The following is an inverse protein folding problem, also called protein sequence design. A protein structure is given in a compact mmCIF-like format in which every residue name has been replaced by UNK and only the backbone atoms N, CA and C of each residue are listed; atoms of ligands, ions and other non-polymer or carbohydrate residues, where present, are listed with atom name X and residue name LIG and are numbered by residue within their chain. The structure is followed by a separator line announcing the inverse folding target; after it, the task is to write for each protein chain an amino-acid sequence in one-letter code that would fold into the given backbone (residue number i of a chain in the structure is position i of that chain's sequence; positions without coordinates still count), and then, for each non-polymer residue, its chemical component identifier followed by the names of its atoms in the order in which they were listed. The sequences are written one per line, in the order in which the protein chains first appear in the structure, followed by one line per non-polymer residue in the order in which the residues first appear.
data_IF_774625490344
#
_entry.id   IF_774625490344
#
_cell.length_a   1.000
_cell.length_b   1.000
_cell.length_c   1.000
_cell.angle_alpha   90.00
_cell.angle_beta   90.00
_cell.angle_gamma   90.00
#
_symmetry.space_group_name_H-M   'P 1'
#
loop_
_entity.id
_entity.type
_entity.pdbx_description
1 polymer ?
#
# COMPACT_ATOMS: atom_id res chain seq x y z
N UNK A 1 8.82 -19.25 -9.32
CA UNK A 1 8.61 -17.92 -8.33
C UNK A 1 9.41 -17.09 -9.04
N UNK A 2 9.16 -15.65 -8.34
CA UNK A 2 9.28 -14.55 -9.39
C UNK A 2 10.81 -14.25 -8.92
N UNK A 3 12.06 -13.89 -9.78
CA UNK A 3 13.19 -13.64 -9.97
C UNK A 3 13.21 -11.85 -9.56
N UNK A 4 13.96 -11.53 -9.04
CA UNK A 4 14.32 -9.69 -9.48
C UNK A 4 15.89 -9.84 -9.31
N UNK A 5 16.54 -10.46 -9.40
CA UNK A 5 18.00 -10.55 -9.11
C UNK A 5 18.89 -9.54 -9.88
N UNK A 6 18.81 -8.63 -9.81
CA UNK A 6 19.65 -6.93 -10.28
C UNK A 6 19.00 -6.42 -10.42
N UNK A 7 17.54 -6.24 -10.08
CA UNK A 7 16.53 -5.40 -9.90
C UNK A 7 16.97 -4.48 -8.45
N UNK A 8 16.55 -3.07 -9.10
CA UNK A 8 16.80 -2.16 -7.64
C UNK A 8 14.96 -1.33 -7.65
N UNK A 9 15.17 -2.28 -6.11
CA UNK A 9 13.32 -1.45 -5.77
C UNK A 9 13.55 -0.44 -4.58
N UNK A 10 12.63 0.59 -4.51
CA UNK A 10 12.09 1.51 -3.58
C UNK A 10 11.01 0.81 -2.94
N UNK A 11 11.04 0.81 -1.65
CA UNK A 11 9.44 0.63 -0.80
C UNK A 11 9.43 1.79 0.09
N UNK A 12 8.32 2.97 -0.69
CA UNK A 12 8.26 3.67 0.15
C UNK A 12 7.00 3.59 1.72
N UNK A 13 6.97 3.56 2.58
CA UNK A 13 6.20 3.50 3.34
C UNK A 13 6.63 2.23 4.58
N UNK A 14 7.88 1.96 4.92
CA UNK A 14 8.27 1.07 5.61
C UNK A 14 8.79 1.11 6.42
N UNK A 15 8.21 2.28 7.14
CA UNK A 15 8.71 2.99 8.65
C UNK A 15 8.12 2.62 9.75
N UNK A 16 6.80 1.51 9.74
CA UNK A 16 6.27 1.41 10.30
C UNK A 16 6.61 -0.25 11.13
N UNK A 17 6.71 -1.03 12.09
CA UNK A 17 7.41 -1.95 12.26
C UNK A 17 5.76 -3.27 12.06
N UNK A 18 6.18 -3.95 11.51
CA UNK A 18 5.55 -5.35 10.80
C UNK A 18 4.23 -4.71 9.80
N UNK A 19 4.61 -3.48 9.79
CA UNK A 19 3.18 -3.29 8.40
C UNK A 19 3.81 -3.71 7.26
N UNK A 20 2.82 -3.44 6.28
CA UNK A 20 2.56 -4.10 4.99
C UNK A 20 4.13 -3.73 3.99
N UNK A 21 4.53 -2.32 4.48
CA UNK A 21 5.72 -1.87 3.55
C UNK A 21 6.79 -2.82 3.86
N UNK A 22 6.90 -3.31 5.34
CA UNK A 22 8.36 -3.92 5.57
C UNK A 22 8.17 -5.58 4.98
N UNK A 23 6.89 -6.19 5.07
CA UNK A 23 6.53 -7.56 4.35
C UNK A 23 6.85 -7.64 3.17
N UNK A 24 6.49 -6.72 2.18
CA UNK A 24 6.97 -6.64 0.83
C UNK A 24 8.00 -5.93 0.63
N UNK A 25 8.88 -5.06 1.26
CA UNK A 25 10.35 -5.43 1.18
C UNK A 25 10.62 -6.66 1.39
N UNK A 26 10.69 -7.30 2.66
CA UNK A 26 10.85 -8.34 2.52
C UNK A 26 10.67 -9.62 1.80
N UNK A 27 9.61 -9.75 1.16
CA UNK A 27 9.48 -10.69 -0.35
C UNK A 27 10.20 -10.02 -1.49
N UNK A 28 10.37 -8.40 -2.06
CA UNK A 28 11.51 -8.34 -2.43
C UNK A 28 12.70 -9.28 -2.14
N UNK A 29 13.46 -8.38 -1.37
CA UNK A 29 14.62 -8.78 -1.08
C UNK A 29 14.93 -10.48 -1.49
N UNK A 30 14.10 -11.00 -0.90
CA UNK A 30 13.81 -12.66 -0.74
C UNK A 30 14.09 -13.02 -2.21
N UNK A 31 13.33 -12.00 -3.34
CA UNK A 31 13.11 -12.53 -4.60
C UNK A 31 14.71 -12.26 -5.02
N UNK A 32 15.20 -11.86 -4.89
CA UNK A 32 16.89 -11.22 -5.21
C UNK A 32 16.84 -9.98 -5.64
N UNK A 33 15.93 -9.05 -5.13
CA UNK A 33 15.75 -7.14 -5.68
C UNK A 33 17.28 -6.74 -4.61
N UNK A 34 17.64 -5.41 -5.14
CA UNK A 34 18.37 -4.71 -4.35
C UNK A 34 17.54 -3.60 -3.15
N UNK A 35 17.16 -3.95 -2.38
CA UNK A 35 15.50 -3.25 -1.65
C UNK A 35 15.91 -2.15 -0.75
N UNK A 36 15.31 -0.77 -1.31
CA UNK A 36 15.88 0.25 -0.51
C UNK A 36 14.38 0.37 -0.02
N UNK A 37 14.46 0.81 1.71
CA UNK A 37 13.35 0.97 2.27
C UNK A 37 12.82 2.25 3.11
N UNK A 38 12.28 2.90 2.95
CA UNK A 38 11.76 4.44 3.29
C UNK A 38 10.59 4.80 3.58
N UNK A 39 10.69 5.89 4.19
CA UNK A 39 9.84 6.01 5.45
C UNK A 39 10.25 7.45 6.45
N UNK A 40 9.67 7.81 7.04
CA UNK A 40 9.76 9.04 7.96
C UNK A 40 10.85 8.67 9.38
N UNK A 41 10.57 7.70 9.23
CA UNK A 41 11.24 7.11 11.16
C UNK A 41 12.50 6.34 10.25
N UNK A 42 13.94 6.78 10.87
CA UNK A 42 15.21 6.04 10.49
C UNK A 42 15.38 4.72 11.46
N UNK A 43 15.18 4.72 12.26
CA UNK A 43 15.63 3.50 13.18
C UNK A 43 14.55 2.26 12.75
N UNK A 44 13.37 2.46 12.93
CA UNK A 44 12.92 0.94 11.93
C UNK A 44 13.54 0.48 10.84
N UNK A 45 13.85 1.65 9.97
CA UNK A 45 14.09 1.58 8.38
C UNK A 45 15.86 0.63 8.63
N UNK A 46 16.25 1.17 8.78
CA UNK A 46 17.67 0.87 9.10
C UNK A 46 17.96 -0.60 9.92
N UNK A 47 17.13 -1.06 10.79
CA UNK A 47 17.30 -2.49 11.62
C UNK A 47 15.89 -2.99 10.41
N UNK A 48 15.45 -2.53 9.19
CA UNK A 48 14.91 -3.45 8.24
C UNK A 48 15.85 -3.86 7.23
N UNK A 49 16.29 -2.73 6.84
CA UNK A 49 17.46 -2.57 5.88
C UNK A 49 18.66 -3.60 6.38
N UNK A 50 19.49 -3.72 7.76
CA UNK A 50 19.95 -4.84 7.84
C UNK A 50 19.62 -6.19 7.85
N UNK A 51 18.34 -6.45 8.36
CA UNK A 51 17.76 -7.46 8.52
C UNK A 51 17.55 -8.28 6.80
N UNK A 52 17.22 -7.67 5.71
CA UNK A 52 17.19 -8.08 4.73
C UNK A 52 18.07 -8.07 3.51
N UNK A 53 19.31 -6.93 3.67
CA UNK A 53 20.38 -6.53 3.29
C UNK A 53 20.67 -5.31 2.32
N UNK A 54 19.65 -4.65 2.44
CA UNK A 54 18.97 -3.59 1.69
C UNK A 54 19.63 -2.44 2.34
N UNK A 55 19.10 -1.13 1.35
CA UNK A 55 19.22 0.43 1.94
C UNK A 55 18.37 0.66 3.15
N UNK A 56 18.80 1.99 3.87
CA UNK A 56 17.57 2.73 4.25
C UNK A 56 17.47 4.04 4.21
N UNK A 57 16.64 4.72 3.69
CA UNK A 57 16.58 6.02 3.29
C UNK A 57 15.86 6.96 3.67
N UNK A 58 15.19 8.44 5.06
CA UNK A 58 14.38 8.68 5.02
C UNK A 58 13.85 9.26 4.49
N UNK A 59 12.53 9.73 3.88
CA UNK A 59 11.80 10.52 3.19
C UNK A 59 10.46 10.97 3.19
N UNK A 60 10.12 11.63 3.53
CA UNK A 60 8.57 12.41 3.90
C UNK A 60 7.78 12.18 1.73
N UNK A 61 6.64 11.39 2.29
CA UNK A 61 6.27 11.16 0.61
C UNK A 61 5.69 12.75 0.18
N UNK A 62 5.84 13.70 1.16
CA UNK A 62 4.56 14.66 1.32
C UNK A 62 5.48 16.12 0.34
N UNK A 63 6.83 15.75 1.02
CA UNK A 63 8.07 16.50 0.50
C UNK A 63 8.55 15.85 -0.80
N UNK A 64 7.78 17.05 -2.00
CA UNK A 64 8.94 16.97 -3.51
C UNK A 64 10.70 16.40 -3.30
N UNK A 65 11.24 17.48 -2.37
CA UNK A 65 12.21 17.73 -2.40
C UNK A 65 13.02 16.02 -1.81
N UNK A 66 12.48 15.57 -0.80
CA UNK A 66 12.83 14.57 -0.41
C UNK A 66 12.52 13.50 -1.15
N UNK A 67 11.75 13.25 -2.23
CA UNK A 67 10.98 12.40 -2.93
C UNK A 67 12.52 12.63 -4.02
N UNK A 68 12.58 13.55 -4.31
CA UNK A 68 13.40 13.63 -5.50
C UNK A 68 14.83 13.00 -5.33
N UNK A 69 15.26 13.29 -4.04
CA UNK A 69 16.67 13.04 -3.72
C UNK A 69 16.51 11.89 -3.06
N UNK A 70 15.71 10.84 -2.58
CA UNK A 70 15.55 9.31 -2.84
C UNK A 70 15.68 8.80 -4.05
N UNK A 71 15.07 9.42 -4.64
CA UNK A 71 14.99 8.33 -6.25
C UNK A 71 16.35 8.53 -6.88
N UNK A 72 17.03 10.12 -6.77
CA UNK A 72 17.79 10.28 -7.84
C UNK A 72 18.95 10.18 -6.74
N UNK A 73 19.60 9.44 -5.83
CA UNK A 73 20.21 9.12 -4.53
C UNK A 73 20.14 7.44 -4.81
N UNK A 74 19.19 6.86 -5.41
CA UNK A 74 18.98 5.29 -5.82
C UNK A 74 19.64 5.46 -7.25
N UNK A 75 19.35 5.85 -8.03
CA UNK A 75 19.77 5.91 -9.22
C UNK A 75 21.07 5.83 -9.53
N UNK A 76 21.34 7.30 -9.01
CA UNK A 76 23.05 7.70 -8.84
C UNK A 76 23.91 6.41 -8.24
N UNK A 77 23.76 5.66 -7.15
CA UNK A 77 24.46 4.93 -7.14
C UNK A 77 24.11 3.16 -7.77
N UNK A 78 23.14 2.78 -8.13
CA UNK A 78 22.51 1.29 -8.35
C UNK A 78 22.04 1.62 -10.07
N UNK A 79 22.59 2.64 -11.16
CA UNK A 79 21.91 2.83 -12.20
C UNK A 79 20.73 3.52 -12.47
N UNK A 80 19.30 2.75 -12.16
CA UNK A 80 18.08 3.09 -12.35
C UNK A 80 17.35 2.62 -11.27
N UNK A 81 15.91 2.81 -11.41
CA UNK A 81 14.77 2.13 -9.94
C UNK A 81 14.77 1.18 -11.03
N UNK A 82 14.11 0.19 -10.81
CA UNK A 82 13.33 -0.49 -11.51
C UNK A 82 12.19 -1.27 -11.02
N UNK A 83 12.11 -1.00 -10.09
CA UNK A 83 10.65 -1.10 -8.91
C UNK A 83 10.29 -0.51 -8.32
N UNK A 84 8.97 0.65 -8.04
CA UNK A 84 8.88 1.37 -7.18
C UNK A 84 7.60 1.65 -6.24
N UNK A 85 7.14 0.76 -5.01
CA UNK A 85 6.15 0.81 -4.23
C UNK A 85 6.01 1.80 -3.52
N UNK A 86 4.69 2.16 -3.53
CA UNK A 86 4.13 2.86 -2.42
C UNK A 86 3.17 2.36 -1.30
N UNK A 87 3.42 2.01 -0.26
CA UNK A 87 2.85 1.48 0.73
C UNK A 87 2.37 2.15 2.15
N UNK A 88 2.40 3.33 1.90
CA UNK A 88 2.25 4.34 2.52
C UNK A 88 0.47 4.64 2.60
N UNK A 89 0.26 5.14 3.76
CA UNK A 89 -1.32 5.13 4.18
C UNK A 89 -1.43 5.38 5.50
N UNK A 90 -2.77 6.67 5.65
CA UNK A 90 -3.25 6.95 6.88
C UNK A 90 -4.88 6.43 6.54
N UNK A 91 -5.14 5.92 7.52
CA UNK A 91 -6.80 5.59 7.16
C UNK A 91 -7.71 6.57 8.57
N UNK A 92 -7.83 7.91 8.24
CA UNK A 92 -8.97 8.96 8.65
C UNK A 92 -10.61 7.61 8.97
N UNK A 93 -10.92 7.65 10.10
CA UNK A 93 -12.25 7.01 10.31
C UNK A 93 -12.50 8.47 11.47
N UNK A 94 -13.51 9.06 10.72
CA UNK A 94 -13.99 10.10 11.14
C UNK A 94 -15.92 10.78 10.77
N UNK A 95 -16.78 10.66 11.21
CA UNK A 95 -17.95 11.34 10.77
C UNK A 95 -17.60 12.04 9.68
N UNK A 96 -18.48 12.24 8.61
CA UNK A 96 -18.61 12.97 7.53
C UNK A 96 -18.16 14.90 7.97
N UNK A 97 -19.02 14.72 9.22
CA UNK A 97 -19.78 16.37 9.33
C UNK A 97 -18.38 17.14 10.53
N UNK A 98 -17.43 15.97 10.62
CA UNK A 98 -16.33 16.12 11.44
C UNK A 98 -15.48 15.95 10.87
N UNK A 99 -15.23 15.94 9.69
CA UNK A 99 -13.66 15.70 9.02
C UNK A 99 -13.30 17.55 8.62
N UNK A 100 -12.08 18.28 8.98
CA UNK A 100 -12.09 19.41 9.06
C UNK A 100 -10.97 19.23 7.81
N UNK A 101 -10.77 20.55 7.54
CA UNK A 101 -10.05 21.33 6.24
C UNK A 101 -8.37 21.12 6.28
N UNK A 102 -7.80 20.83 7.90
CA UNK A 102 -6.99 20.07 7.79
C UNK A 102 -6.76 18.78 7.83
N UNK A 103 -7.72 17.71 8.34
CA UNK A 103 -7.83 16.81 7.42
C UNK A 103 -7.38 16.52 6.05
N UNK A 104 -8.71 17.31 5.10
CA UNK A 104 -8.35 16.81 3.89
C UNK A 104 -7.27 17.14 3.56
N UNK A 105 -6.67 18.78 3.86
CA UNK A 105 -5.18 18.80 3.49
C UNK A 105 -4.49 17.95 3.87
N UNK A 106 -3.82 17.28 4.80
CA UNK A 106 -2.68 16.12 5.15
C UNK A 106 -3.25 14.70 4.44
N UNK A 107 -4.62 14.39 4.25
CA UNK A 107 -4.72 13.56 3.51
C UNK A 107 -4.91 13.54 2.26
N UNK A 108 -4.76 14.70 1.30
CA UNK A 108 -4.33 14.66 0.37
C UNK A 108 -2.46 14.42 -0.18
N UNK A 109 -2.29 16.12 0.93
CA UNK A 109 -0.41 15.98 0.69
C UNK A 109 -0.16 14.41 0.74
N UNK A 110 -0.69 13.39 1.42
CA UNK A 110 0.30 11.97 1.76
C UNK A 110 -0.67 11.45 0.24
N UNK A 111 -1.85 11.11 0.12
CA UNK A 111 -2.51 10.12 -0.39
C UNK A 111 -2.61 10.30 -2.09
N UNK A 112 -2.49 11.78 -2.39
CA UNK A 112 -2.50 12.43 -3.87
C UNK A 112 -1.13 12.84 -4.14
N UNK A 113 -1.09 14.24 -3.57
CA UNK A 113 -0.19 15.09 -3.87
C UNK A 113 1.52 14.08 -3.69
N UNK A 114 1.14 13.30 -2.59
CA UNK A 114 3.07 12.78 -2.40
C UNK A 114 2.67 11.32 -3.49
N UNK A 115 1.81 10.81 -4.07
CA UNK A 115 1.73 10.20 -5.60
C UNK A 115 2.08 10.20 -6.61
N UNK A 116 1.59 11.75 -6.57
CA UNK A 116 2.19 12.30 -7.72
C UNK A 116 3.90 12.28 -7.84
N UNK A 117 4.06 12.87 -6.35
CA UNK A 117 5.35 13.25 -6.86
C UNK A 117 6.66 11.50 -6.77
N UNK A 118 5.98 10.79 -6.27
CA UNK A 118 6.68 9.43 -6.38
C UNK A 118 6.70 9.14 -8.00
N UNK A 119 5.33 9.63 -9.00
CA UNK A 119 5.88 9.21 -10.01
C UNK A 119 6.52 10.13 -10.69
N UNK A 120 6.16 11.54 -10.36
CA UNK A 120 7.49 12.42 -11.82
C UNK A 120 8.71 11.75 -11.04
N UNK A 121 9.33 11.47 -10.35
CA UNK A 121 10.95 10.86 -9.50
C UNK A 121 10.77 9.48 -10.58
N UNK A 122 9.62 8.63 -10.70
CA UNK A 122 10.23 7.53 -11.19
C UNK A 122 10.20 7.64 -12.94
N UNK A 123 9.32 8.51 -13.40
CA UNK A 123 9.74 9.20 -15.05
C UNK A 123 11.25 9.37 -15.37
N UNK A 124 11.84 9.96 -14.13
CA UNK A 124 13.30 10.68 -14.04
C UNK A 124 14.10 9.28 -14.11
N UNK A 125 14.18 8.32 -13.27
CA UNK A 125 14.73 7.47 -12.93
C UNK A 125 14.50 6.01 -13.56
N UNK A 126 13.46 5.74 -13.97
CA UNK A 126 13.30 4.18 -14.83
C UNK A 126 13.57 4.64 -16.20
N UNK A 127 15.07 4.63 -16.82
CA UNK A 127 15.64 4.93 -17.80
C UNK A 127 14.94 3.42 -18.62
N UNK A 128 15.00 2.59 -17.96
CA UNK A 128 15.31 1.13 -19.05
C UNK A 128 13.61 0.66 -18.78
N UNK A 129 12.63 1.38 -18.55
CA UNK A 129 11.22 0.93 -17.96
C UNK A 129 11.46 0.59 -16.44
N UNK A 130 9.88 -0.37 -16.10
CA UNK A 130 9.83 -0.59 -14.48
C UNK A 130 8.60 -1.22 -14.59
N UNK A 131 8.21 -1.30 -12.63
CA UNK A 131 7.03 -1.78 -12.35
C UNK A 131 6.88 -0.18 -11.25
N UNK A 132 6.07 0.01 -11.78
CA UNK A 132 5.63 0.89 -10.39
C UNK A 132 4.12 0.31 -9.66
N UNK A 133 4.04 0.69 -8.18
CA UNK A 133 2.66 0.15 -7.64
C UNK A 133 2.48 0.67 -6.30
N UNK A 134 1.21 1.11 -6.44
CA UNK A 134 0.52 1.70 -5.43
C UNK A 134 -0.58 0.84 -4.89
N UNK A 135 -0.03 0.73 -3.12
CA UNK A 135 -1.67 0.22 -2.22
C UNK A 135 -2.35 1.05 -2.59
N UNK A 136 -3.60 0.76 -2.73
CA UNK A 136 -4.69 1.53 -2.34
C UNK A 136 -5.64 1.03 -1.63
N UNK A 137 -6.82 0.31 -1.57
CA UNK A 137 -7.93 -0.08 -0.48
C UNK A 137 -9.11 -0.90 -1.34
N UNK A 138 -9.45 -1.69 -0.57
CA UNK A 138 -11.29 -2.49 -1.55
C UNK A 138 -12.19 -1.20 -1.32
N UNK A 139 -11.99 -0.47 -0.26
CA UNK A 139 -12.99 0.67 0.12
C UNK A 139 -13.12 1.97 -1.09
N UNK A 140 -12.39 1.67 -1.95
CA UNK A 140 -12.50 2.72 -3.13
C UNK A 140 -14.03 2.23 -3.88
N UNK A 141 -13.74 0.90 -3.77
CA UNK A 141 -15.28 0.03 -4.62
C UNK A 141 -16.38 -0.31 -3.52
N UNK A 142 -16.03 -0.94 -2.64
CA UNK A 142 -16.78 -1.56 -1.62
C UNK A 142 -16.73 -0.48 0.08
N UNK A 143 -17.82 0.90 -0.06
CA UNK A 143 -17.66 1.90 1.07
C UNK A 143 -17.55 1.60 2.33
N UNK A 144 -17.51 1.98 3.10
CA UNK A 144 -17.43 1.97 4.27
C UNK A 144 -17.62 3.09 5.05
N UNK A 145 -18.41 3.20 6.05
CA UNK A 145 -18.69 4.49 6.79
C UNK A 145 -17.79 5.08 7.19
N UNK A 146 -18.22 6.35 7.95
CA UNK A 146 -16.66 7.54 7.75
C UNK A 146 -15.44 7.55 7.67
N UNK A 147 -15.61 6.87 6.52
CA UNK A 147 -14.46 7.01 5.76
C UNK A 147 -13.90 7.80 4.33
N UNK A 148 -14.20 9.08 4.24
CA UNK A 148 -14.87 9.43 3.21
C UNK A 148 -13.38 10.21 2.38
N UNK A 149 -12.91 10.74 3.46
CA UNK A 149 -11.57 11.43 3.00
C UNK A 149 -10.29 10.40 2.51
N UNK A 150 -10.15 9.42 3.19
CA UNK A 150 -9.70 8.23 2.58
C UNK A 150 -9.66 7.53 1.48
N UNK A 151 -11.32 7.12 1.13
CA UNK A 151 -11.77 7.04 0.23
C UNK A 151 -11.83 7.54 -1.03
N UNK A 152 -11.60 8.98 -0.96
CA UNK A 152 -11.66 10.07 -1.79
C UNK A 152 -10.08 10.08 -2.28
N UNK A 153 -9.50 9.91 -1.53
CA UNK A 153 -7.94 10.03 -1.74
C UNK A 153 -7.46 8.92 -2.59
N UNK A 154 -7.33 7.48 -2.03
CA UNK A 154 -6.96 6.39 -2.69
C UNK A 154 -8.02 5.96 -4.06
N UNK A 155 -9.03 6.53 -4.13
CA UNK A 155 -9.55 6.63 -5.39
C UNK A 155 -8.98 7.85 -6.37
N UNK A 156 -8.63 8.92 -6.29
CA UNK A 156 -7.74 10.02 -6.96
C UNK A 156 -6.18 9.35 -7.08
N UNK A 157 -5.80 8.68 -6.17
CA UNK A 157 -4.47 8.33 -6.85
C UNK A 157 -4.51 7.13 -7.45
N UNK A 158 -5.52 6.20 -7.75
CA UNK A 158 -6.05 5.13 -8.39
C UNK A 158 -6.15 5.75 -10.01
N UNK A 159 -6.50 6.77 -10.37
CA UNK A 159 -6.62 7.83 -11.36
C UNK A 159 -5.49 8.07 -12.08
N UNK A 160 -4.54 8.78 -10.69
CA UNK A 160 -2.99 8.63 -11.13
C UNK A 160 -2.10 8.09 -11.60
N UNK A 161 -2.23 6.78 -11.15
CA UNK A 161 -1.85 5.56 -11.80
C UNK A 161 -2.14 5.12 -13.00
N UNK A 162 -3.92 4.81 -13.25
CA UNK A 162 -4.33 4.59 -14.88
C UNK A 162 -3.60 5.73 -15.83
N UNK A 163 -3.46 7.08 -15.36
CA UNK A 163 -2.98 7.92 -16.19
C UNK A 163 -1.50 7.77 -16.53
N UNK A 164 -0.96 7.84 -15.77
CA UNK A 164 0.49 7.41 -15.72
C UNK A 164 0.53 6.26 -16.66
N UNK A 165 0.22 4.97 -16.44
CA UNK A 165 0.38 3.55 -16.92
C UNK A 165 0.32 4.13 -18.33
N UNK A 166 -1.03 4.72 -19.36
CA UNK A 166 -1.95 5.36 -19.89
C UNK A 166 -0.61 5.69 -21.25
N UNK A 167 0.39 7.33 -20.35
CA UNK A 167 1.29 7.90 -20.84
C UNK A 167 2.49 7.20 -20.99
N UNK A 168 3.36 6.40 -20.24
CA UNK A 168 4.08 6.16 -20.14
C UNK A 168 4.89 4.97 -20.52
N UNK A 169 3.60 3.97 -20.74
CA UNK A 169 3.37 2.57 -21.30
C UNK A 169 4.49 2.62 -22.38
N UNK A 170 4.59 3.10 -23.28
CA UNK A 170 5.74 3.10 -24.23
C UNK A 170 7.13 3.60 -23.83
N UNK A 171 7.38 3.76 -22.66
CA UNK A 171 8.35 4.03 -22.10
C UNK A 171 9.04 2.84 -21.51
N UNK A 172 8.32 1.65 -21.30
CA UNK A 172 7.97 0.06 -20.85
C UNK A 172 7.74 0.62 -19.35
N UNK A 173 7.18 1.27 -19.07
CA UNK A 173 6.97 1.49 -17.10
C UNK A 173 4.94 1.39 -16.97
N UNK A 174 5.34 -0.26 -16.21
CA UNK A 174 4.03 -0.22 -15.83
C UNK A 174 3.30 0.17 -14.54
N UNK A 175 2.33 0.82 -14.60
CA UNK A 175 2.10 1.26 -13.28
C UNK A 175 0.60 0.42 -12.78
N UNK A 176 0.45 0.30 -11.85
CA UNK A 176 -0.83 -1.01 -11.23
C UNK A 176 -1.02 -0.50 -9.93
N UNK A 177 -2.01 -0.81 -9.87
CA UNK A 177 -2.46 -0.85 -8.20
C UNK A 177 -2.86 -2.08 -7.52
N UNK A 178 -2.61 -2.35 -6.32
CA UNK A 178 -2.87 -3.43 -5.43
C UNK A 178 -4.23 -2.75 -4.58
N UNK A 179 -5.12 -3.53 -4.23
CA UNK A 179 -6.43 -3.19 -3.07
C UNK A 179 -6.92 -4.10 -2.59
N UNK A 180 -6.42 -3.85 -1.23
CA UNK A 180 -6.66 -4.35 0.18
C UNK A 180 -7.80 -4.63 0.29
N UNK A 181 -8.34 -5.72 0.92
CA UNK A 181 -9.24 -5.50 2.04
C UNK A 181 -9.10 -5.10 3.41
N UNK A 182 -9.80 -5.26 4.44
CA UNK A 182 -9.57 -5.45 5.90
C UNK A 182 -8.52 -6.62 6.04
N UNK A 183 -6.76 -5.92 6.53
CA UNK A 183 -6.43 -6.35 6.67
C UNK A 183 -5.30 -6.91 7.74
N UNK A 184 -4.66 -7.80 8.61
CA UNK A 184 -4.11 -8.01 9.32
C UNK A 184 -2.68 -7.20 9.52
N UNK A 185 -2.96 -5.98 9.90
CA UNK A 185 -1.65 -5.07 10.41
C UNK A 185 -1.54 -4.63 11.29
N UNK A 186 -0.19 -3.57 11.83
CA UNK A 186 -0.64 -2.63 12.47
C UNK A 186 -1.41 -1.82 12.98
N UNK A 187 -1.85 -1.10 11.60
CA UNK A 187 -2.98 -0.19 11.25
C UNK A 187 -4.27 -0.67 11.86
N UNK A 188 -4.13 -1.70 11.24
CA UNK A 188 -5.93 -2.64 11.55
C UNK A 188 -5.77 -3.28 13.25
N UNK A 189 -4.71 -2.99 14.18
CA UNK A 189 -4.50 -3.76 14.82
C UNK A 189 -5.76 -3.62 16.50
N UNK A 190 -6.02 -2.55 16.63
CA UNK A 190 -7.23 -1.90 17.59
C UNK A 190 -8.40 -2.57 16.60
N UNK A 191 -8.60 -2.84 15.26
CA UNK A 191 -9.73 -3.59 14.92
C UNK A 191 -9.95 -4.68 14.96
N UNK A 192 -9.01 -4.98 14.80
CA UNK A 192 -8.74 -6.99 14.45
C UNK A 192 -8.24 -7.16 16.42
N UNK A 193 -8.02 -6.70 17.59
CA UNK A 193 -8.01 -6.97 18.45
C UNK A 193 -9.52 -7.19 19.48
N UNK A 194 -10.55 -6.47 18.28
CA UNK A 194 -11.89 -6.01 19.27
C UNK A 194 -12.56 -7.66 18.48
N UNK A 195 -13.11 -8.19 19.77
CA UNK A 195 -13.68 -9.39 20.08
C UNK A 195 -14.87 -8.59 18.62
N UNK A 196 -15.37 -10.21 17.98
CA UNK A 196 -16.00 -10.23 16.75
C UNK A 196 -15.99 -9.83 15.70
N UNK A 197 -15.38 -8.29 15.72
CA UNK A 197 -15.07 -7.72 14.66
C UNK A 197 -14.34 -8.62 13.24
N UNK A 198 -13.38 -8.72 13.89
CA UNK A 198 -12.90 -9.79 12.44
C UNK A 198 -13.74 -10.71 11.47
N UNK A 199 -14.66 -11.29 12.73
CA UNK A 199 -15.52 -12.24 12.10
C UNK A 199 -16.87 -11.50 11.28
N UNK A 200 -17.16 -10.53 11.60
CA UNK A 200 -18.16 -9.44 11.00
C UNK A 200 -17.57 -9.76 9.89
N UNK A 201 -16.21 -9.08 9.32
CA UNK A 201 -15.55 -9.19 8.10
C UNK A 201 -15.65 -10.46 7.37
N UNK A 202 -14.92 -11.22 8.14
CA UNK A 202 -14.72 -12.29 7.27
C UNK A 202 -15.78 -13.07 6.70
N UNK A 203 -17.11 -12.92 7.38
CA UNK A 203 -18.22 -13.64 6.39
C UNK A 203 -18.46 -13.13 5.23
N UNK A 204 -17.80 -11.59 4.81
CA UNK A 204 -18.15 -10.88 3.68
C UNK A 204 -16.96 -10.98 2.75
N UNK A 205 -16.05 -12.08 3.05
CA UNK A 205 -15.18 -12.72 2.22
C UNK A 205 -15.33 -13.89 1.60
N UNK A 206 -15.56 -14.11 0.12
CA UNK A 206 -15.46 -15.21 -0.41
C UNK A 206 -14.64 -16.01 0.16
N UNK A 207 -13.32 -15.96 0.44
CA UNK A 207 -12.76 -16.51 1.06
C UNK A 207 -12.49 -16.90 2.54
N UNK A 208 -13.27 -16.51 3.22
CA UNK A 208 -13.32 -17.33 5.00
C UNK A 208 -12.80 -16.48 5.75
N UNK A 209 -12.04 -15.16 5.47
CA UNK A 209 -10.86 -14.58 6.48
C UNK A 209 -10.66 -13.18 5.74
N UNK A 210 -10.06 -12.64 6.75
CA UNK A 210 -9.71 -10.91 6.68
C UNK A 210 -8.16 -11.25 5.70
N UNK A 211 -7.43 -10.32 4.98
CA UNK A 211 -6.33 -10.39 4.50
C UNK A 211 -5.03 -10.74 5.44
N UNK A 212 -3.58 -10.93 4.86
CA UNK A 212 -3.01 -11.08 5.75
C UNK A 212 -1.39 -9.80 4.86
N UNK A 213 -0.66 -9.38 5.39
CA UNK A 213 0.10 -8.34 4.50
C UNK A 213 0.63 -9.29 3.23
N UNK A 214 1.00 -10.55 3.96
CA UNK A 214 1.78 -11.41 3.11
C UNK A 214 1.13 -12.20 1.69
N UNK A 215 -0.30 -12.19 1.60
CA UNK A 215 -0.84 -11.91 0.52
C UNK A 215 -0.49 -10.80 -0.28
N UNK A 216 -0.57 -9.56 -0.20
CA UNK A 216 -0.38 -8.66 -0.31
C UNK A 216 0.71 -8.37 -1.47
N UNK A 217 1.81 -9.32 -0.25
CA UNK A 217 3.35 -8.95 -1.03
C UNK A 217 3.40 -10.19 -1.81
N UNK A 218 2.98 -11.20 -1.97
CA UNK A 218 2.53 -12.30 -3.40
C UNK A 218 2.21 -11.43 -4.45
N UNK A 219 0.74 -10.61 -4.62
CA UNK A 219 0.29 -9.93 -5.64
C UNK A 219 1.31 -8.83 -6.11
N UNK A 220 1.97 -8.45 -5.38
CA UNK A 220 3.09 -7.42 -5.79
C UNK A 220 4.32 -7.91 -6.22
N UNK A 221 4.79 -8.83 -5.32
CA UNK A 221 5.90 -9.75 -5.85
C UNK A 221 5.33 -10.22 -7.63
N UNK A 222 4.46 -10.75 -8.34
CA UNK A 222 3.32 -11.09 -9.50
C UNK A 222 3.72 -10.09 -10.74
N UNK A 223 2.99 -8.50 -9.56
CA UNK A 223 2.76 -7.30 -10.96
C UNK A 223 5.17 -6.80 -10.94
N UNK A 224 5.90 -7.02 -9.84
CA UNK A 224 7.21 -6.70 -10.38
C UNK A 224 7.81 -7.71 -11.49
N UNK A 225 7.24 -8.61 -11.85
CA UNK A 225 7.77 -9.56 -12.73
C UNK A 225 7.73 -9.05 -14.35
N UNK A 226 9.09 -9.18 -14.32
CA UNK A 226 9.02 -8.55 -16.30
C UNK A 226 8.18 -9.23 -17.43
N UNK A 227 7.36 -10.28 -17.21
CA UNK A 227 7.22 -11.07 -17.60
C UNK A 227 5.41 -10.93 -17.70
N UNK A 228 4.77 -10.18 -16.65
CA UNK A 228 3.55 -9.46 -16.60
C UNK A 228 3.46 -8.77 -17.33
N UNK A 229 2.29 -8.87 -18.18
CA UNK A 229 1.89 -8.20 -19.22
C UNK A 229 0.57 -7.16 -18.78
N UNK A 230 0.84 -6.50 -17.79
CA UNK A 230 -0.30 -5.65 -16.98
C UNK A 230 -0.19 -4.20 -16.16
N UNK A 231 -0.95 -3.44 -16.83
CA UNK A 231 -0.55 -2.04 -16.65
C UNK A 231 -1.42 -1.10 -16.55
N UNK A 232 -1.69 -0.40 -15.53
CA UNK A 232 -3.09 0.65 -15.42
C UNK A 232 -4.52 0.22 -14.76
N UNK A 233 -3.60 -1.44 -14.56
CA UNK A 233 -5.12 -2.51 -13.69
C UNK A 233 -4.70 -2.10 -12.02
N UNK A 234 -6.64 -2.18 -11.35
CA UNK A 234 -6.29 -2.22 -9.84
C UNK A 234 -6.78 -3.77 -9.41
N UNK A 235 -5.75 -4.95 -9.08
CA UNK A 235 -5.72 -5.69 -8.41
C UNK A 235 -6.40 -5.78 -7.04
N UNK A 236 -7.58 -6.36 -6.74
CA UNK A 236 -7.85 -6.61 -6.06
C UNK A 236 -7.54 -7.81 -4.68
N UNK A 237 -6.66 -7.24 -4.05
CA UNK A 237 -6.03 -8.49 -3.41
C UNK A 237 -6.55 -8.35 -1.99
N UNK A 238 -8.14 -8.85 -2.25
CA UNK A 238 -8.93 -8.77 -0.83
C UNK A 238 -9.91 -9.81 -0.71
N UNK A 239 -9.57 -11.09 -1.11
CA UNK A 239 -10.36 -12.41 -0.71
C UNK A 239 -11.98 -12.24 -1.32
N UNK A 240 -12.17 -11.73 -1.97
CA UNK A 240 -13.36 -11.22 -3.00
C UNK A 240 -14.42 -10.41 -2.43
N UNK A 241 -13.77 -9.52 -1.17
CA UNK A 241 -14.97 -8.85 -1.09
C UNK A 241 -15.32 -7.67 -1.70
N UNK A 242 -15.18 -7.33 -2.80
CA UNK A 242 -15.76 -6.62 -3.73
C UNK A 242 -16.72 -7.21 -5.00
N UNK A 243 -17.27 -8.68 -4.32
CA UNK A 243 -17.65 -9.70 -4.93
C UNK A 243 -19.62 -9.16 -4.24
N UNK A 244 -18.94 -8.51 -3.10
CA UNK A 244 -20.11 -8.27 -2.08
C UNK A 244 -19.95 -6.96 -1.42
N UNK A 245 -20.20 -6.83 -0.11
CA UNK A 245 -19.83 -5.46 0.43
C UNK A 245 -19.25 -5.53 1.76
N UNK A 246 -18.92 -4.05 2.43
CA UNK A 246 -18.18 -4.24 3.68
C UNK A 246 -19.55 -4.56 4.75
N UNK A 247 -19.64 -5.09 5.81
CA UNK A 247 -20.53 -5.31 7.07
C UNK A 247 -20.96 -3.62 7.41
N UNK A 248 -22.33 -3.64 7.35
CA UNK A 248 -22.59 -2.92 8.39
C UNK A 248 -22.69 -1.93 9.46
N UNK A 249 -22.67 -0.83 10.39
CA UNK A 249 -21.89 -0.84 11.40
C UNK A 249 -22.91 -1.43 12.65
N UNK A 250 -24.42 -2.03 12.04
CA UNK A 250 -25.08 -2.55 13.40
C UNK A 250 -24.98 -3.95 13.15
N UNK A 251 -24.34 -4.34 11.89
CA UNK A 251 -23.82 -5.59 11.68
C UNK A 251 -22.32 -6.24 12.57
N UNK A 252 -21.48 -5.38 12.40
CA UNK A 252 -20.22 -5.50 13.39
C UNK A 252 -20.85 -5.30 15.05
N UNK A 253 -21.36 -4.43 15.55
CA UNK A 253 -21.90 -3.81 16.75
C UNK A 253 -22.68 -5.20 17.56
N UNK A 254 -23.49 -5.99 16.24
CA UNK A 254 -24.21 -7.17 17.16
C UNK A 254 -22.78 -8.24 16.84
N UNK A 255 -22.42 -8.54 16.05
CA UNK A 255 -20.85 -9.24 16.14
C UNK A 255 -19.84 -9.30 17.44
N UNK A 256 -19.96 -8.14 17.60
CA UNK A 256 -19.12 -7.49 18.52
C UNK A 256 -19.75 -8.16 20.17
N UNK A 257 -20.93 -7.34 20.67
CA UNK A 257 -22.02 -7.98 21.36
C UNK A 257 -22.18 -9.43 21.89
N UNK A 258 -22.28 -10.35 20.51
CA UNK A 258 -21.95 -11.42 20.78
C UNK A 258 -20.86 -12.17 21.19
N UNK A 259 -19.67 -11.58 20.75
CA UNK A 259 -18.50 -12.83 21.18
C UNK A 259 -18.15 -11.80 22.61
N UNK A 260 -18.54 -10.40 23.14
CA UNK A 260 -18.19 -10.42 24.33
C UNK A 260 -19.21 -10.90 25.50
N UNK A 261 -20.62 -11.30 25.02
CA UNK A 261 -21.24 -11.88 25.87
C UNK A 261 -20.75 -13.73 25.81
N UNK A 262 -20.16 -13.87 25.00
CA UNK A 262 -20.00 -15.45 25.29
C UNK A 262 -18.47 -15.56 25.78
N UNK A 263 -17.61 -14.17 25.82
CA UNK A 263 -16.47 -14.65 26.80
C UNK A 263 -16.76 -14.09 28.09
N UNK A 264 -17.91 -14.00 28.56
CA UNK A 264 -18.74 -13.67 29.98
C UNK A 264 -18.94 -14.51 30.56
N UNK A 265 -19.32 -15.49 29.80
CA UNK A 265 -19.98 -17.07 30.52
C UNK A 265 -19.05 -17.94 30.85
#
# INVERSE_FOLDING_TARGET
MTDLTGKTAIVIGAAGEHNMGQVIARALAAAGAKTIVSGRKRDPLEALASEIGGEAVTCDLTSRADVDALFDGVAARHGQVDIAINATGWGLMKPWADVTDEDLAAMVALQFTGVHHMLNACLCTMTGGGSVIQISSATTQCLIHDHAAYIGTKAGSEALIRCFANQYGPLGIRANVVSPGLTATPMAAAAVATPGLEAAFAKEYPLGRIGTADDIAHTVLWLCDDRTFVTGQNIQANGGLTLRRNPRPEEIAASVGAAMAAAAQ
#
